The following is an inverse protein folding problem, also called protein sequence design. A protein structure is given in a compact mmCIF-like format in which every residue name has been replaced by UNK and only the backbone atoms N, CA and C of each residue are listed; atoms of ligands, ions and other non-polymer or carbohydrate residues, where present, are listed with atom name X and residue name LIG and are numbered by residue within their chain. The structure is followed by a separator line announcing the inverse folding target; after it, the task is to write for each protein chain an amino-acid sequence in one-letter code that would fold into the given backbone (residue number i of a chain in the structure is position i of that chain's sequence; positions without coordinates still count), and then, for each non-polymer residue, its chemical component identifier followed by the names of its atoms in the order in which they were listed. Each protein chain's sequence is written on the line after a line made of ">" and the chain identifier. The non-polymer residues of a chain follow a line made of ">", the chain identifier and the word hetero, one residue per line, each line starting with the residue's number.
data_IF_792455198096
#
_entry.id   IF_792455198096
#
_cell.length_a   1.000
_cell.length_b   1.000
_cell.length_c   1.000
_cell.angle_alpha   90.00
_cell.angle_beta   90.00
_cell.angle_gamma   90.00
#
_symmetry.space_group_name_H-M   'P 1'
#
loop_
_entity.id
_entity.type
_entity.pdbx_description
1 polymer ?
#
# COMPACT_ATOMS: atom_id res chain seq x y z
N UNK A 1 -18.58 -5.44 -55.40
CA UNK A 1 -18.59 -4.34 -54.56
C UNK A 1 -19.41 -4.35 -53.27
N UNK A 2 -19.30 -3.78 -52.00
CA UNK A 2 -18.34 -2.78 -51.67
C UNK A 2 -18.20 -2.92 -50.06
N UNK A 3 -17.49 -3.94 -49.18
CA UNK A 3 -17.15 -2.94 -48.40
C UNK A 3 -17.73 -2.92 -47.13
N UNK A 4 -17.46 -3.69 -46.16
CA UNK A 4 -17.61 -3.07 -44.64
C UNK A 4 -16.70 -3.58 -43.74
N UNK A 5 -15.24 -3.52 -44.06
CA UNK A 5 -14.00 -3.84 -43.11
C UNK A 5 -14.36 -2.33 -42.43
N UNK A 6 -14.59 -2.46 -41.57
CA UNK A 6 -14.29 -1.57 -40.36
C UNK A 6 -14.07 -1.70 -38.59
N UNK A 7 -12.77 -2.52 -38.34
CA UNK A 7 -12.61 -1.92 -36.54
C UNK A 7 -13.28 -2.23 -35.58
N UNK A 8 -13.07 -3.42 -35.48
CA UNK A 8 -13.05 -3.79 -33.91
C UNK A 8 -11.07 -3.51 -33.83
N UNK A 9 -11.00 -2.28 -32.65
CA UNK A 9 -10.52 -1.77 -32.39
C UNK A 9 -10.43 -2.58 -31.23
N UNK A 10 -10.17 -3.68 -30.62
CA UNK A 10 -9.77 -4.32 -29.34
C UNK A 10 -8.84 -3.87 -29.09
N UNK A 11 -8.40 -2.65 -28.44
CA UNK A 11 -7.27 -2.24 -27.80
C UNK A 11 -7.28 -3.20 -26.90
N UNK A 12 -6.26 -3.87 -26.88
CA UNK A 12 -5.24 -4.58 -26.07
C UNK A 12 -5.03 -3.89 -25.06
N UNK A 13 -5.49 -3.27 -24.43
CA UNK A 13 -4.69 -2.55 -23.00
C UNK A 13 -3.44 -3.62 -22.93
N UNK A 14 -2.50 -3.02 -23.20
CA UNK A 14 -1.31 -3.92 -23.01
C UNK A 14 -1.09 -4.21 -21.16
N UNK A 15 -0.87 -5.42 -20.72
CA UNK A 15 -1.28 -6.06 -19.13
C UNK A 15 -0.34 -5.14 -18.27
N UNK A 16 1.08 -4.20 -19.14
CA UNK A 16 2.32 -3.79 -18.44
C UNK A 16 1.55 -2.57 -18.02
N UNK A 17 0.66 -2.13 -18.60
CA UNK A 17 -0.10 -0.51 -18.15
C UNK A 17 -0.87 -1.03 -17.18
N UNK A 18 -1.89 -1.61 -17.19
CA UNK A 18 -2.66 -1.96 -15.77
C UNK A 18 -1.99 -2.69 -14.29
N UNK A 19 -0.69 -3.34 -14.77
CA UNK A 19 0.60 -3.64 -13.62
C UNK A 19 0.62 -2.47 -13.04
N UNK A 20 1.55 -1.42 -13.93
CA UNK A 20 2.28 -0.15 -13.44
C UNK A 20 1.07 0.77 -12.65
N UNK A 21 -0.18 0.68 -12.90
CA UNK A 21 -1.33 1.50 -12.74
C UNK A 21 -1.55 1.08 -11.26
N UNK A 22 -1.82 -0.13 -11.08
CA UNK A 22 -1.97 -0.59 -9.62
C UNK A 22 -0.52 0.03 -9.10
N UNK A 23 0.89 -0.69 -9.23
CA UNK A 23 1.32 -0.31 -8.05
C UNK A 23 1.45 1.11 -7.98
N UNK A 24 1.26 2.25 -8.91
CA UNK A 24 1.28 3.17 -8.42
C UNK A 24 0.13 3.92 -7.35
N UNK A 25 -1.09 3.01 -7.49
CA UNK A 25 -1.91 3.55 -6.77
C UNK A 25 -2.01 2.42 -5.36
N UNK A 26 -0.90 1.65 -4.99
CA UNK A 26 -0.61 1.01 -3.75
C UNK A 26 0.48 1.65 -3.20
N UNK A 27 1.59 2.31 -4.21
CA UNK A 27 2.56 3.63 -3.87
C UNK A 27 1.39 4.85 -3.40
N UNK A 28 0.54 5.01 -3.89
CA UNK A 28 -0.31 6.37 -2.82
C UNK A 28 -1.06 5.80 -1.53
N UNK A 29 -1.52 4.36 -2.06
CA UNK A 29 -2.23 3.91 -0.46
C UNK A 29 -0.95 4.25 0.63
N UNK A 30 -0.04 3.67 0.94
CA UNK A 30 1.32 3.33 1.27
C UNK A 30 1.47 4.46 1.53
N UNK A 31 1.80 5.81 1.15
CA UNK A 31 2.35 7.28 1.62
C UNK A 31 0.89 7.84 1.81
N UNK A 32 0.18 7.52 2.06
CA UNK A 32 -1.32 8.24 2.80
C UNK A 32 -1.36 7.67 4.21
N UNK A 33 -1.09 6.22 4.11
CA UNK A 33 -0.84 5.57 5.40
C UNK A 33 0.17 6.03 6.14
N UNK A 34 1.46 6.30 5.65
CA UNK A 34 2.76 6.51 6.18
C UNK A 34 2.45 7.95 6.82
N UNK A 35 1.98 8.98 6.57
CA UNK A 35 2.33 10.14 6.51
C UNK A 35 0.72 10.31 7.44
N UNK A 36 -0.31 9.51 7.54
CA UNK A 36 -1.01 9.51 8.92
C UNK A 36 0.03 9.13 9.75
N UNK A 37 0.46 7.50 9.81
CA UNK A 37 1.04 7.46 10.81
C UNK A 37 2.02 8.87 11.93
N UNK A 38 3.23 9.38 10.69
CA UNK A 38 3.98 10.41 11.52
C UNK A 38 2.88 11.52 11.95
N UNK A 39 1.63 11.88 11.72
CA UNK A 39 0.90 12.87 12.00
C UNK A 39 0.50 12.41 13.46
N UNK A 40 -0.07 11.02 13.75
CA UNK A 40 -0.50 10.36 14.69
C UNK A 40 0.79 10.48 16.20
N UNK A 41 2.12 9.86 15.45
CA UNK A 41 3.45 10.45 16.33
C UNK A 41 3.55 11.61 17.06
N UNK A 42 3.20 12.49 15.66
CA UNK A 42 2.96 13.99 16.64
C UNK A 42 1.98 14.73 17.20
N UNK A 43 1.07 13.98 17.25
CA UNK A 43 -0.16 14.55 18.27
C UNK A 43 -0.09 13.78 19.61
N UNK A 44 0.45 12.10 19.32
CA UNK A 44 0.84 11.87 20.80
C UNK A 44 2.07 12.35 21.39
N UNK A 45 3.11 12.62 20.85
CA UNK A 45 4.54 13.34 21.18
C UNK A 45 4.06 14.47 22.30
N UNK A 46 3.19 15.06 21.54
CA UNK A 46 2.42 16.82 21.85
C UNK A 46 1.19 16.46 22.87
N UNK A 47 0.45 15.39 22.84
CA UNK A 47 -0.36 15.24 24.02
C UNK A 47 -1.68 15.89 24.02
N UNK A 48 -1.66 16.06 22.40
CA UNK A 48 -2.52 16.77 22.45
C UNK A 48 -3.45 16.78 21.01
N UNK A 49 -4.45 16.18 20.42
CA UNK A 49 -4.79 15.89 19.09
C UNK A 49 -5.32 16.93 18.07
N UNK A 50 -4.07 17.85 18.23
CA UNK A 50 -4.32 18.71 17.04
C UNK A 50 -4.34 18.93 15.51
N UNK A 51 -3.53 17.81 15.37
CA UNK A 51 -4.09 17.25 13.90
C UNK A 51 -4.79 16.12 13.26
N UNK A 52 -5.60 15.88 14.20
CA UNK A 52 -6.96 15.06 14.09
C UNK A 52 -7.46 15.35 12.52
N UNK A 53 -7.79 17.02 12.61
CA UNK A 53 -8.49 17.07 11.34
C UNK A 53 -7.33 16.45 9.63
N UNK A 54 -6.39 16.80 9.84
CA UNK A 54 -5.96 16.20 8.82
C UNK A 54 -5.57 14.61 8.80
N UNK A 55 -5.17 14.17 9.66
CA UNK A 55 -5.50 12.33 9.62
C UNK A 55 -6.42 11.95 9.32
N UNK A 56 -7.52 12.39 9.81
CA UNK A 56 -8.82 12.09 9.07
C UNK A 56 -8.94 12.42 7.57
N UNK A 57 -8.84 13.62 7.17
CA UNK A 57 -8.28 13.82 5.45
C UNK A 57 -7.68 12.58 4.83
N UNK A 58 -6.79 12.36 5.42
CA UNK A 58 -5.70 11.41 4.89
C UNK A 58 -6.48 10.10 4.73
N UNK A 59 -7.22 9.88 6.09
CA UNK A 59 -7.96 8.17 5.96
C UNK A 59 -8.98 8.31 5.13
N UNK A 60 -9.51 9.18 4.38
CA UNK A 60 -10.29 9.28 3.78
C UNK A 60 -10.03 9.62 2.10
N UNK A 61 -8.89 10.58 2.15
CA UNK A 61 -8.04 10.42 0.45
C UNK A 61 -7.46 8.54 0.17
N UNK A 62 -7.39 8.26 1.26
CA UNK A 62 -6.68 6.62 0.93
C UNK A 62 -7.50 5.38 1.02
N UNK A 63 -8.79 5.42 1.35
CA UNK A 63 -10.23 4.97 1.55
C UNK A 63 -10.74 4.92 -0.10
N UNK A 64 -10.84 6.08 -0.37
CA UNK A 64 -11.02 6.81 -1.92
C UNK A 64 -10.22 6.15 -2.80
N UNK A 65 -9.10 6.28 -2.75
CA UNK A 65 -7.90 5.41 -3.53
C UNK A 65 -8.03 3.76 -3.47
N UNK A 66 -8.31 3.20 -2.85
CA UNK A 66 -8.76 1.67 -2.14
C UNK A 66 -10.02 1.27 -2.98
N UNK A 67 -10.73 2.28 -2.77
CA UNK A 67 -12.07 1.92 -3.55
C UNK A 67 -11.98 2.26 -5.08
N UNK A 68 -11.38 2.94 -5.37
CA UNK A 68 -10.50 2.99 -6.90
C UNK A 68 -9.61 1.85 -7.39
N UNK A 69 -8.92 1.47 -6.51
CA UNK A 69 -8.14 0.36 -6.72
C UNK A 69 -8.58 -1.34 -6.89
N UNK A 70 -9.97 -1.43 -6.10
CA UNK A 70 -10.62 -2.76 -5.79
C UNK A 70 -11.79 -2.68 -7.35
N UNK A 71 -12.23 -0.88 -7.79
CA UNK A 71 -12.97 -1.38 -8.71
C UNK A 71 -11.65 -1.83 -9.97
N UNK A 72 -11.10 -1.26 -10.40
CA UNK A 72 -9.95 -1.60 -11.64
C UNK A 72 -9.96 -3.00 -11.41
N UNK A 73 -9.83 -3.69 -10.40
CA UNK A 73 -9.32 -4.98 -10.42
C UNK A 73 -10.46 -6.12 -10.35
N UNK A 74 -11.66 -5.31 -10.51
CA UNK A 74 -13.04 -6.20 -10.84
C UNK A 74 -13.39 -6.56 -9.52
N UNK A 75 -13.15 -6.01 -8.46
CA UNK A 75 -13.68 -6.44 -6.68
C UNK A 75 -15.12 -5.20 -6.93
N UNK A 76 -16.06 -5.38 -7.80
CA UNK A 76 -17.52 -4.76 -7.87
C UNK A 76 -18.23 -4.63 -6.55
N UNK A 77 -18.92 -4.68 -6.06
CA UNK A 77 -20.03 -3.99 -5.06
C UNK A 77 -21.53 -4.52 -5.79
N UNK A 78 -21.23 -6.23 -6.16
CA UNK A 78 -22.76 -6.84 -6.55
C UNK A 78 -23.17 -7.11 -5.55
N UNK A 79 -22.71 -7.04 -4.33
CA UNK A 79 -23.13 -7.66 -2.92
C UNK A 79 -23.69 -6.79 -2.01
N UNK A 80 -24.34 -6.28 -2.10
CA UNK A 80 -25.47 -5.01 -0.96
C UNK A 80 -25.45 -5.98 0.41
N UNK A 81 -24.35 -5.90 1.29
CA UNK A 81 -24.60 -6.58 2.55
C UNK A 81 -22.83 -6.20 3.21
N UNK A 82 -23.47 -6.45 4.39
CA UNK A 82 -22.21 -6.57 5.39
C UNK A 82 -21.09 -7.46 5.43
N UNK A 83 -21.46 -8.60 4.34
CA UNK A 83 -20.38 -9.28 4.43
C UNK A 83 -19.39 -9.21 2.95
N UNK A 84 -19.55 -8.71 2.52
CA UNK A 84 -18.40 -7.79 0.97
C UNK A 84 -17.83 -6.93 1.59
N UNK A 85 -17.81 -6.15 2.51
CA UNK A 85 -16.99 -5.21 3.79
C UNK A 85 -15.93 -5.97 4.57
N UNK A 86 -16.73 -7.10 4.92
CA UNK A 86 -15.75 -7.68 6.15
C UNK A 86 -14.80 -8.64 5.07
N UNK A 87 -14.92 -9.24 3.63
CA UNK A 87 -13.36 -10.44 2.77
C UNK A 87 -12.10 -8.82 2.45
N UNK A 88 -13.22 -7.79 2.00
CA UNK A 88 -12.30 -6.59 1.41
C UNK A 88 -11.49 -5.63 2.54
N UNK A 89 -12.00 -5.67 3.68
CA UNK A 89 -11.46 -5.12 4.79
C UNK A 89 -10.00 -5.99 5.75
N UNK A 90 -10.08 -7.36 5.39
CA UNK A 90 -8.88 -8.05 5.88
C UNK A 90 -7.78 -7.99 4.51
N UNK A 91 -8.39 -8.02 3.41
CA UNK A 91 -7.37 -7.98 1.87
C UNK A 91 -6.68 -6.42 2.18
N UNK A 92 -7.24 -5.31 2.08
CA UNK A 92 -6.98 -3.79 2.24
C UNK A 92 -6.42 -3.96 3.76
N UNK A 93 -6.68 -4.36 4.75
CA UNK A 93 -5.79 -4.24 5.96
C UNK A 93 -4.24 -4.88 5.56
N UNK A 94 -3.72 -6.19 4.68
CA UNK A 94 -3.34 -6.82 4.06
C UNK A 94 -2.51 -5.57 3.33
N UNK A 95 -3.25 -5.51 2.34
CA UNK A 95 -2.06 -4.00 1.13
C UNK A 95 -1.76 -2.77 1.59
N UNK A 96 -2.37 -2.68 3.15
CA UNK A 96 -2.20 -1.21 3.28
C UNK A 96 -0.69 -1.24 4.39
N UNK A 97 -0.49 -2.68 4.91
CA UNK A 97 0.65 -2.96 5.73
C UNK A 97 1.65 -3.41 4.51
N UNK A 98 1.61 -4.28 3.73
CA UNK A 98 2.46 -4.55 2.57
C UNK A 98 3.40 -3.52 1.94
N UNK A 99 2.08 -2.64 1.45
CA UNK A 99 2.64 -1.45 0.42
C UNK A 99 3.11 -0.34 1.89
N UNK A 100 3.00 -0.02 2.81
CA UNK A 100 4.05 0.56 4.00
C UNK A 100 5.46 -0.32 4.12
N UNK A 101 5.57 -1.46 4.31
CA UNK A 101 6.60 -2.32 4.39
C UNK A 101 7.56 -2.07 3.06
N UNK A 102 7.01 -1.92 2.04
CA UNK A 102 7.73 -1.48 0.95
C UNK A 102 8.05 0.20 1.19
N UNK A 103 7.58 1.20 1.52
CA UNK A 103 8.09 2.19 1.97
C UNK A 103 8.88 2.20 2.72
N UNK A 104 9.20 1.49 3.85
CA UNK A 104 9.83 1.40 4.76
C UNK A 104 10.87 0.64 4.43
N UNK A 105 11.30 -0.10 3.05
CA UNK A 105 12.50 -0.80 2.81
C UNK A 105 12.98 0.01 1.81
N UNK A 106 12.32 1.23 0.89
CA UNK A 106 12.84 2.20 0.85
C UNK A 106 13.63 3.13 1.44
N UNK A 107 13.09 3.69 2.35
CA UNK A 107 13.52 5.08 3.56
C UNK A 107 14.52 4.22 4.11
N UNK A 108 14.89 2.72 3.95
CA UNK A 108 16.15 1.81 5.12
C UNK A 108 17.39 2.28 4.14
N UNK A 109 17.01 1.70 2.70
CA UNK A 109 17.91 1.68 1.89
C UNK A 109 18.40 3.30 1.48
N UNK A 110 17.89 4.30 1.36
CA UNK A 110 18.37 5.75 1.34
C UNK A 110 19.16 5.73 2.30
N UNK A 111 18.81 5.68 3.80
CA UNK A 111 19.94 5.36 4.68
C UNK A 111 21.24 5.14 4.12
N UNK A 112 21.04 3.46 4.49
CA UNK A 112 21.99 3.15 3.95
C UNK A 112 23.11 3.58 2.52
N UNK A 113 22.52 3.98 1.64
CA UNK A 113 22.69 4.38 0.61
C UNK A 113 23.86 5.66 0.50
N UNK A 114 22.86 6.34 1.56
CA UNK A 114 23.47 7.70 2.72
C UNK A 114 24.92 7.63 3.21
N UNK A 115 24.69 6.59 3.80
CA UNK A 115 26.30 6.16 4.64
C UNK A 115 27.18 5.51 3.98
N UNK A 116 27.12 4.58 3.07
CA UNK A 116 27.72 4.50 2.11
C UNK A 116 28.61 5.12 0.77
N UNK A 117 27.98 6.34 0.73
CA UNK A 117 28.19 7.46 -0.29
C UNK A 117 29.20 8.07 1.02
N UNK A 118 29.11 8.09 2.24
CA UNK A 118 29.83 8.79 2.84
C UNK A 118 31.84 8.12 3.58
N UNK A 119 31.00 6.57 3.55
CA UNK A 119 32.35 6.07 3.52
C UNK A 119 33.00 6.30 2.50
N UNK A 120 32.53 6.32 1.16
CA UNK A 120 33.89 6.07 -0.04
C UNK A 120 34.13 7.85 0.00
N UNK A 121 33.35 8.64 0.17
CA UNK A 121 34.14 9.84 0.06
C UNK A 121 34.95 10.46 1.62
N UNK A 122 35.11 9.68 2.26
CA UNK A 122 36.19 8.90 3.28
C UNK A 122 37.65 8.04 3.12
N UNK A 123 37.53 7.88 1.68
CA UNK A 123 38.89 7.22 1.75
C UNK A 123 38.74 5.61 2.53
N UNK A 124 38.03 5.24 3.32
CA UNK A 124 37.74 4.41 3.91
C UNK A 124 37.47 3.01 3.75
N UNK A 125 37.47 2.44 2.46
CA UNK A 125 36.59 1.72 1.62
C UNK A 125 37.80 0.53 1.22
N UNK A 126 37.24 -0.77 2.35
CA UNK A 126 37.37 -2.12 1.03
C UNK A 126 36.07 -2.70 2.06
N UNK A 127 36.00 -3.13 3.12
CA UNK A 127 35.02 -4.23 3.36
C UNK A 127 33.69 -3.63 4.09
N UNK A 128 33.81 -2.48 4.97
CA UNK A 128 33.03 -1.70 4.95
C UNK A 128 31.39 -1.06 4.42
N UNK A 129 32.49 -1.00 2.88
CA UNK A 129 31.47 -0.83 1.80
C UNK A 129 30.78 -1.41 1.11
N UNK A 130 31.78 -3.01 0.89
CA UNK A 130 30.95 -3.85 0.65
C UNK A 130 29.85 -4.37 1.50
N UNK A 131 30.02 -4.57 2.50
CA UNK A 131 28.94 -4.88 3.62
C UNK A 131 27.73 -3.76 2.84
N UNK A 132 27.83 -2.85 3.18
CA UNK A 132 26.61 -1.75 2.88
C UNK A 132 26.33 -1.70 1.58
N UNK A 133 26.51 -2.36 0.80
CA UNK A 133 26.25 -2.13 -0.84
C UNK A 133 25.19 -4.15 -0.95
N UNK A 134 25.76 -5.20 -0.07
CA UNK A 134 25.41 -6.01 0.65
C UNK A 134 24.34 -5.94 0.95
N UNK A 135 23.35 -5.21 2.26
CA UNK A 135 22.84 -4.55 2.75
C UNK A 135 21.64 -4.37 2.03
N UNK A 136 22.04 -3.12 1.25
CA UNK A 136 21.41 -2.46 -0.18
C UNK A 136 20.85 -3.52 -1.01
N UNK A 137 21.38 -4.27 -1.33
CA UNK A 137 20.91 -5.30 -1.79
C UNK A 137 19.89 -6.82 -1.52
N UNK A 138 20.23 -6.58 -0.20
CA UNK A 138 19.11 -7.26 0.32
C UNK A 138 18.23 -6.70 0.91
N UNK A 139 17.48 -5.41 1.23
CA UNK A 139 16.69 -4.67 1.41
C UNK A 139 16.05 -4.58 -0.18
N UNK A 140 16.26 -4.39 -1.04
CA UNK A 140 15.79 -4.77 -2.85
C UNK A 140 14.96 -5.76 -3.21
N UNK A 141 16.04 -6.83 -2.57
CA UNK A 141 15.48 -7.97 -2.80
C UNK A 141 14.18 -8.69 -2.17
N UNK A 142 13.89 -7.70 -0.83
CA UNK A 142 12.93 -8.01 0.14
C UNK A 142 11.49 -7.42 -0.45
N UNK A 143 12.15 -5.98 -0.86
CA UNK A 143 11.02 -4.80 -1.52
C UNK A 143 10.30 -5.53 -2.57
N UNK A 144 10.78 -6.31 -3.83
CA UNK A 144 10.85 -6.75 -4.70
C UNK A 144 9.59 -8.10 -4.44
N UNK A 145 9.92 -8.53 -3.56
CA UNK A 145 9.29 -9.80 -2.43
C UNK A 145 8.14 -9.03 -2.44
N UNK A 146 7.86 -8.10 -1.54
CA UNK A 146 6.46 -7.61 -1.10
C UNK A 146 6.09 -7.16 -1.97
N UNK A 147 6.38 -6.62 -3.20
CA UNK A 147 5.58 -6.29 -4.40
C UNK A 147 5.30 -7.06 -5.31
N UNK A 148 5.70 -7.88 -5.23
CA UNK A 148 5.21 -9.42 -6.32
C UNK A 148 4.26 -9.98 -5.24
N UNK A 149 4.22 -9.98 -4.03
CA UNK A 149 3.48 -10.82 -3.19
C UNK A 149 2.05 -9.55 -3.77
N UNK A 150 2.05 -8.02 -3.42
CA UNK A 150 0.80 -7.40 -3.20
C UNK A 150 0.17 -7.62 -4.90
N UNK A 151 1.03 -7.37 -5.77
CA UNK A 151 0.59 -7.77 -7.32
C UNK A 151 -0.38 -9.46 -7.22
N UNK A 152 0.33 -10.42 -6.54
CA UNK A 152 -0.52 -11.52 -6.62
C UNK A 152 -1.64 -11.46 -5.93
N UNK A 153 -1.94 -10.76 -4.68
CA UNK A 153 -2.66 -10.73 -4.13
C UNK A 153 -4.12 -9.65 -5.15
N UNK A 154 -3.77 -9.05 -5.67
CA UNK A 154 -4.43 -8.32 -6.17
C UNK A 154 -5.00 -8.88 -7.39
N UNK A 155 -4.05 -9.51 -8.34
CA UNK A 155 -4.47 -10.64 -9.61
C UNK A 155 -4.96 -11.84 -9.76
N UNK A 156 -4.65 -12.65 -8.67
CA UNK A 156 -5.23 -14.09 -8.52
C UNK A 156 -5.89 -14.17 -7.03
N UNK A 157 -5.74 -13.43 -6.10
CA UNK A 157 -6.37 -13.81 -4.93
C UNK A 157 -8.12 -13.58 -5.31
N UNK A 158 -8.72 -12.31 -5.64
CA UNK A 158 -9.99 -12.34 -6.00
C UNK A 158 -10.60 -13.08 -6.73
N UNK A 159 -9.60 -13.97 -7.63
CA UNK A 159 -10.52 -15.41 -8.31
C UNK A 159 -10.47 -16.58 -7.61
N UNK A 160 -9.98 -16.14 -6.58
CA UNK A 160 -9.48 -17.99 -5.88
C UNK A 160 -10.03 -17.60 -4.46
N UNK A 161 -10.39 -16.95 -3.61
CA UNK A 161 -10.94 -17.00 -2.39
C UNK A 161 -12.65 -17.27 -2.48
N UNK A 162 -13.22 -18.02 -2.14
CA UNK A 162 -14.49 -18.27 -1.12
C UNK A 162 -14.66 -17.65 -0.05
N UNK A 163 -16.15 -17.41 0.53
CA UNK A 163 -16.44 -16.51 1.59
C UNK A 163 -15.90 -17.11 2.88
N UNK A 164 -15.19 -16.28 3.56
CA UNK A 164 -14.70 -16.78 4.89
C UNK A 164 -15.04 -15.61 5.54
N UNK A 165 -15.37 -15.62 6.91
CA UNK A 165 -15.11 -14.55 8.37
C UNK A 165 -14.15 -13.95 8.36
N UNK A 166 -14.28 -12.37 8.74
CA UNK A 166 -13.26 -11.50 9.15
C UNK A 166 -12.58 -11.90 10.47
N UNK A 167 -11.31 -11.65 9.83
CA UNK A 167 -10.52 -11.34 11.60
C UNK A 167 -9.73 -9.92 11.30
N UNK A 168 -10.51 -9.01 12.40
CA UNK A 168 -10.31 -7.49 12.76
C UNK A 168 -8.66 -7.53 12.70
N UNK A 169 -8.00 -6.88 11.91
CA UNK A 169 -6.88 -5.99 12.14
C UNK A 169 -6.99 -5.34 13.66
N UNK A 170 -5.89 -5.70 14.59
CA UNK A 170 -5.19 -5.16 15.76
C UNK A 170 -5.24 -3.74 15.79
N UNK A 171 -4.72 -2.82 14.98
CA UNK A 171 -4.68 -1.56 14.76
C UNK A 171 -5.77 -0.86 14.14
N UNK A 172 -7.55 -1.31 14.01
CA UNK A 172 -8.48 -0.57 13.71
C UNK A 172 -9.29 -0.72 15.08
N UNK A 173 -8.70 -1.36 15.98
CA UNK A 173 -9.11 -1.44 17.49
C UNK A 173 -9.06 -0.20 18.25
N UNK A 174 -8.19 0.60 18.07
CA UNK A 174 -7.90 2.03 18.90
C UNK A 174 -9.03 2.71 18.31
N UNK A 175 -10.40 2.78 17.57
CA UNK A 175 -10.85 3.79 17.43
C UNK A 175 -12.34 3.90 17.31
N UNK A 176 -13.24 2.83 18.36
CA UNK A 176 -14.80 2.51 18.62
C UNK A 176 -14.55 3.13 20.46
N UNK A 177 -14.02 4.15 21.03
CA UNK A 177 -15.45 4.81 22.64
C UNK A 177 -15.54 6.08 21.61
N UNK A 178 -16.95 6.09 21.40
CA UNK A 178 -17.79 6.83 21.57
C UNK A 178 -18.17 6.71 22.90
N UNK A 179 -17.81 8.20 23.56
CA UNK A 179 -18.47 8.31 24.97
C UNK A 179 -19.89 8.37 25.08
N UNK A 180 -20.52 7.23 25.20
CA UNK A 180 -22.29 7.50 25.84
C UNK A 180 -22.24 9.00 26.39
N UNK A 181 -22.31 9.95 25.71
CA UNK A 181 -22.93 10.84 26.02
C UNK A 181 -24.58 10.59 26.38
N UNK A 182 -24.91 9.65 27.62
CA UNK A 182 -26.06 9.92 27.64
C UNK A 182 -26.41 8.64 29.11
N UNK A 183 -25.91 9.90 30.10
CA UNK A 183 -26.54 10.13 31.14
C UNK A 183 -26.46 11.12 32.09
#
# INVERSE_FOLDING_TARGET
>A
MSSEVSSQIVTSKSSVWEEATIEEIVYAIAHLAHAEQHLLEIDTAQGKPILTPLINSLRMNRKIIGETLFTLIGINEKSSGAQFRQKAESLWCTLKHLSMAMIHCDEVAEKIIKRLLDEIKMNNASDSAKTLALHITNIYNVRNEIRNTIIKLLTEVPKNIDLVDTVRCREDLCIETEPNLNK
#
